data_IF_066717831856
#
_entry.id   IF_066717831856
#
_cell.length_a   1.000
_cell.length_b   1.000
_cell.length_c   1.000
_cell.angle_alpha   90.00
_cell.angle_beta   90.00
_cell.angle_gamma   90.00
#
_symmetry.space_group_name_H-M   'P 1'
#
loop_
_entity.id
_entity.type
_entity.pdbx_description
1 polymer ?
#
# COMPACT_ATOMS: atom_id res chain seq x y z
N UNK A 1 5.13 -0.18 17.41
CA UNK A 1 4.97 0.24 16.37
C UNK A 1 4.54 -0.22 14.90
N UNK A 2 3.75 0.20 14.02
CA UNK A 2 3.40 -0.18 12.68
C UNK A 2 4.32 -0.26 12.06
N UNK A 3 4.48 -1.59 11.60
CA UNK A 3 5.58 -1.67 10.34
C UNK A 3 5.38 -1.76 9.15
N UNK A 4 5.47 -0.88 8.38
CA UNK A 4 4.86 -0.82 6.46
C UNK A 4 6.04 -1.11 5.90
N UNK A 5 5.78 -1.86 4.44
CA UNK A 5 6.48 -1.10 3.21
C UNK A 5 5.75 -0.25 2.50
N UNK A 6 6.49 0.83 1.60
CA UNK A 6 5.99 1.78 0.52
C UNK A 6 7.24 1.08 -0.99
N UNK A 7 5.57 1.19 -1.60
CA UNK A 7 6.51 0.56 -2.68
C UNK A 7 5.61 1.87 -3.92
N UNK A 8 6.74 2.49 -4.42
CA UNK A 8 5.88 3.80 -5.70
C UNK A 8 7.16 3.73 -6.70
N UNK A 9 6.86 3.95 -8.29
CA UNK A 9 7.57 3.75 -8.85
C UNK A 9 8.44 5.17 -9.15
N UNK A 10 8.59 6.34 -8.58
CA UNK A 10 8.79 7.59 -8.10
C UNK A 10 9.88 7.24 -6.84
N UNK A 11 11.27 7.34 -7.06
CA UNK A 11 12.09 6.79 -5.69
C UNK A 11 11.48 8.20 -4.64
N UNK A 12 12.03 9.85 -5.49
CA UNK A 12 11.80 10.97 -4.84
C UNK A 12 10.67 11.17 -3.80
N UNK A 13 9.33 10.26 -4.39
CA UNK A 13 8.14 10.39 -3.90
C UNK A 13 8.32 9.19 -2.32
N UNK A 14 8.83 7.93 -3.24
CA UNK A 14 8.94 6.80 -1.37
C UNK A 14 9.78 7.60 -0.53
N UNK A 15 10.87 8.37 -0.89
CA UNK A 15 11.54 9.21 -0.20
C UNK A 15 11.07 10.16 0.78
N UNK A 16 10.07 10.56 0.20
CA UNK A 16 9.77 11.65 0.96
C UNK A 16 8.94 11.44 1.46
N UNK A 17 7.98 10.26 1.19
CA UNK A 17 6.65 9.54 1.89
C UNK A 17 7.47 8.84 3.17
N UNK A 18 8.15 8.75 3.11
CA UNK A 18 8.81 7.58 4.20
C UNK A 18 9.51 8.25 5.24
N UNK A 19 9.87 9.34 4.94
CA UNK A 19 10.03 10.73 6.27
C UNK A 19 8.64 10.86 6.91
N UNK A 20 8.01 11.03 5.73
CA UNK A 20 6.95 12.09 7.28
C UNK A 20 6.09 10.73 7.84
N UNK A 21 6.05 9.24 7.38
CA UNK A 21 5.68 8.09 7.88
C UNK A 21 6.86 7.85 9.34
N UNK A 22 7.85 8.00 9.37
CA UNK A 22 8.91 7.97 10.51
C UNK A 22 8.39 9.32 11.38
N UNK A 23 8.48 10.27 11.06
CA UNK A 23 8.01 11.71 12.22
C UNK A 23 6.76 11.09 12.89
N UNK A 24 5.64 10.55 12.46
CA UNK A 24 4.57 10.17 12.88
C UNK A 24 5.26 8.67 13.27
N UNK A 25 6.12 8.07 13.95
CA UNK A 25 6.33 7.37 14.53
C UNK A 25 5.42 5.80 13.84
N UNK A 26 5.31 5.94 12.17
CA UNK A 26 5.16 4.48 11.50
C UNK A 26 6.66 4.34 11.25
N UNK A 27 6.66 3.08 11.55
CA UNK A 27 8.48 2.33 10.68
C UNK A 27 8.35 1.76 9.68
N UNK A 28 9.23 2.48 8.65
CA UNK A 28 9.39 2.03 7.18
C UNK A 28 10.20 0.63 7.71
N UNK A 29 9.87 -0.24 7.26
CA UNK A 29 11.12 -1.47 7.14
C UNK A 29 11.69 -1.73 5.67
N UNK A 30 10.70 -1.39 4.59
CA UNK A 30 11.39 -1.52 3.53
C UNK A 30 10.69 -0.53 2.44
N UNK A 31 11.54 -0.68 1.21
CA UNK A 31 11.05 -0.02 0.38
C UNK A 31 11.09 -0.54 -1.21
N UNK A 32 10.23 -0.55 -2.28
CA UNK A 32 10.41 -0.86 -2.99
C UNK A 32 9.81 -0.16 -5.06
N UNK A 33 9.92 -0.21 -5.92
CA UNK A 33 9.72 0.62 -6.66
C UNK A 33 8.76 -0.39 -8.01
N UNK A 34 8.46 -1.37 -7.66
CA UNK A 34 7.36 -1.83 -8.77
C UNK A 34 6.86 -3.04 -7.77
N UNK A 35 6.13 -3.70 -8.61
CA UNK A 35 5.14 -4.67 -7.80
C UNK A 35 5.75 -6.00 -7.31
N UNK A 36 6.22 -6.24 -8.40
CA UNK A 36 7.28 -7.59 -8.17
C UNK A 36 8.25 -7.45 -6.48
N UNK A 37 8.80 -6.20 -6.67
CA UNK A 37 9.13 -6.05 -5.71
C UNK A 37 8.84 -5.80 -4.35
N UNK A 38 7.34 -5.27 -4.23
CA UNK A 38 6.51 -5.58 -3.18
C UNK A 38 6.20 -6.87 -2.57
N UNK A 39 6.41 -7.92 -3.02
CA UNK A 39 5.92 -9.60 -3.26
C UNK A 39 7.21 -10.21 -2.49
N UNK A 40 8.33 -9.56 -3.09
CA UNK A 40 9.26 -10.00 -2.72
C UNK A 40 9.73 -9.00 -1.17
N UNK A 41 9.27 -8.31 -0.93
CA UNK A 41 9.53 -7.45 0.27
C UNK A 41 8.35 -8.14 1.35
N UNK A 42 7.50 -8.15 1.07
CA UNK A 42 6.34 -9.01 1.77
C UNK A 42 7.00 -10.07 2.23
N UNK A 43 7.43 -10.74 1.71
CA UNK A 43 7.71 -12.44 2.04
C UNK A 43 8.79 -12.21 2.94
N UNK A 44 9.87 -11.35 2.52
CA UNK A 44 11.34 -11.56 3.33
C UNK A 44 11.28 -10.42 4.53
N UNK A 45 9.98 -9.63 5.10
CA UNK A 45 9.92 -8.71 5.87
C UNK A 45 8.67 -8.99 7.02
N UNK A 46 7.91 -9.41 6.21
CA UNK A 46 6.49 -9.90 6.71
C UNK A 46 5.85 -8.28 7.68
N UNK A 47 5.96 -7.09 7.20
CA UNK A 47 5.43 -5.99 7.58
C UNK A 47 3.92 -6.08 7.82
N UNK A 48 3.70 -5.31 9.00
CA UNK A 48 2.24 -5.47 9.23
C UNK A 48 1.29 -4.10 8.32
N UNK A 49 1.64 -3.74 7.33
CA UNK A 49 0.99 -3.14 6.11
C UNK A 49 1.96 -2.67 5.07
N UNK A 50 1.44 -2.93 3.88
CA UNK A 50 1.87 -2.98 2.48
C UNK A 50 1.32 -1.19 2.05
N UNK A 51 1.87 -0.25 1.91
CA UNK A 51 1.49 1.01 0.96
C UNK A 51 1.91 0.97 -0.39
N UNK A 52 0.92 0.26 -1.19
CA UNK A 52 1.51 0.70 -2.72
C UNK A 52 0.63 1.00 -3.85
N UNK A 53 1.26 1.74 -4.66
CA UNK A 53 0.98 2.51 -6.04
C UNK A 53 0.01 1.66 -6.79
N UNK A 54 -0.96 1.72 -7.43
CA UNK A 54 -1.50 1.08 -8.48
C UNK A 54 -0.51 1.46 -9.35
N UNK A 55 -0.51 2.39 -10.25
CA UNK A 55 0.12 3.09 -11.38
C UNK A 55 1.49 2.51 -11.71
N UNK A 56 2.34 1.43 -11.87
CA UNK A 56 4.24 1.06 -12.31
C UNK A 56 3.81 0.33 -13.42
N UNK A 57 5.18 1.09 -14.23
CA UNK A 57 6.27 -0.26 -15.13
C UNK A 57 6.10 -1.73 -14.91
N UNK A 58 5.61 -2.20 -16.13
CA UNK A 58 5.86 -3.72 -15.76
C UNK A 58 4.98 -4.49 -14.79
N UNK A 59 5.36 -4.34 -13.40
CA UNK A 59 4.64 -5.10 -12.44
C UNK A 59 3.94 -3.70 -11.49
N UNK A 60 2.58 -3.62 -11.76
CA UNK A 60 1.74 -2.84 -11.17
C UNK A 60 1.66 -2.74 -9.97
N UNK A 61 0.32 -2.15 -9.37
CA UNK A 61 0.02 -2.51 -7.92
C UNK A 61 -0.80 -3.67 -7.45
N UNK A 62 -1.49 -3.58 -9.02
CA UNK A 62 -2.16 -5.12 -9.23
C UNK A 62 -1.48 -6.53 -8.71
N UNK A 63 -0.62 -6.20 -9.82
CA UNK A 63 0.50 -7.40 -9.45
C UNK A 63 1.05 -7.98 -8.28
N UNK A 64 0.92 -6.92 -7.52
CA UNK A 64 1.56 -6.99 -5.89
C UNK A 64 0.91 -7.35 -5.57
N UNK A 65 -0.55 -6.72 -5.69
CA UNK A 65 -1.67 -6.79 -3.96
C UNK A 65 -2.26 -8.36 -4.81
N UNK A 66 -2.63 -8.78 -5.85
CA UNK A 66 -3.13 -10.17 -6.24
C UNK A 66 -2.08 -10.92 -5.76
N UNK A 67 -0.88 -10.99 -5.33
CA UNK A 67 0.39 -11.98 -5.26
C UNK A 67 0.92 -11.87 -4.00
N UNK A 68 0.85 -11.18 -3.31
CA UNK A 68 0.64 -10.88 -1.88
C UNK A 68 -0.58 -11.49 -1.14
N UNK A 69 -1.58 -11.62 -1.55
CA UNK A 69 -2.74 -12.16 -1.07
C UNK A 69 -2.94 -13.44 -1.37
N UNK A 70 -1.93 -14.17 -2.48
CA UNK A 70 -1.86 -15.41 -2.43
C UNK A 70 -0.58 -16.17 -1.43
N UNK A 71 0.23 -15.21 -0.85
CA UNK A 71 1.22 -15.10 0.31
C UNK A 71 0.28 -15.83 1.39
N UNK A 72 -0.34 -14.34 1.75
CA UNK A 72 -0.92 -14.88 2.95
C UNK A 72 -2.70 -14.03 2.57
N UNK A 73 -3.68 -14.37 2.38
CA UNK A 73 -4.89 -13.78 2.71
C UNK A 73 -5.22 -12.67 3.66
N UNK A 74 -4.46 -12.55 4.27
CA UNK A 74 -4.92 -11.99 5.34
C UNK A 74 -4.11 -10.85 5.70
N UNK A 75 -3.12 -10.49 4.70
CA UNK A 75 -2.15 -8.98 3.82
C UNK A 75 -3.06 -8.12 4.50
N UNK A 76 -2.50 -7.14 4.93
CA UNK A 76 -3.32 -5.88 4.89
C UNK A 76 -2.50 -4.92 3.88
N UNK A 77 -3.31 -4.40 2.35
CA UNK A 77 -2.71 -3.85 1.69
C UNK A 77 -3.34 -2.64 1.34
N UNK A 78 -2.58 -1.32 1.74
CA UNK A 78 -3.33 -0.10 1.13
C UNK A 78 -3.01 0.54 -0.04
N UNK A 79 -3.83 0.40 -0.77
CA UNK A 79 -3.24 0.99 -2.20
C UNK A 79 -3.47 2.60 -2.27
N UNK A 80 -2.65 2.98 -3.19
CA UNK A 80 -2.83 4.52 -3.55
C UNK A 80 -2.58 4.65 -4.94
N UNK A 81 -3.36 5.70 -5.35
CA UNK A 81 -4.14 5.83 -6.70
C UNK A 81 -4.50 7.40 -7.14
N UNK A 82 -3.48 8.11 -8.62
CA UNK A 82 -4.50 9.09 -8.74
C UNK A 82 -5.44 8.64 -9.55
N UNK A 83 -5.99 7.51 -10.23
CA UNK A 83 -7.51 6.44 -10.99
C UNK A 83 -8.09 6.87 -10.42
N UNK A 84 -9.30 7.42 -10.23
CA UNK A 84 -10.71 7.20 -9.71
C UNK A 84 -11.65 6.37 -11.16
N UNK A 85 -11.13 5.89 -11.73
CA UNK A 85 -11.86 5.17 -12.57
C UNK A 85 -12.67 3.93 -12.00
N UNK A 86 -14.13 3.64 -12.44
CA UNK A 86 -14.55 2.31 -12.08
C UNK A 86 -13.94 0.67 -12.56
N UNK A 87 -13.04 1.08 -13.14
CA UNK A 87 -12.07 -0.54 -13.27
C UNK A 87 -10.93 -0.19 -12.68
N UNK A 88 -10.64 0.46 -12.14
CA UNK A 88 -9.61 0.91 -11.02
C UNK A 88 -10.01 0.04 -9.48
N UNK A 89 -11.30 0.83 -9.04
CA UNK A 89 -12.10 0.31 -8.24
C UNK A 89 -12.79 -1.05 -8.25
N UNK A 90 -13.07 -0.96 -8.94
CA UNK A 90 -13.76 -2.71 -9.19
C UNK A 90 -12.40 -3.85 -8.60
N UNK A 91 -11.47 -3.21 -10.10
CA UNK A 91 -10.24 -4.39 -8.90
C UNK A 91 -9.73 -4.16 -7.66
N UNK A 92 -9.47 -3.29 -7.27
CA UNK A 92 -9.04 -3.05 -5.92
C UNK A 92 -10.23 -3.98 -4.73
N UNK A 93 -11.64 -4.60 -5.48
CA UNK A 93 -12.26 -5.04 -4.19
C UNK A 93 -12.45 -6.50 -4.83
N UNK A 94 -11.85 -6.80 -5.81
CA UNK A 94 -12.21 -8.27 -6.27
C UNK A 94 -10.58 -8.83 -5.50
N UNK A 95 -9.47 -7.64 -5.62
CA UNK A 95 -8.37 -8.65 -5.07
C UNK A 95 -8.06 -8.12 -3.61
N UNK A 96 -9.47 -7.69 -2.71
CA UNK A 96 -9.56 -7.70 -1.51
C UNK A 96 -8.68 -6.17 -0.85
N UNK A 97 -8.35 -5.29 -1.64
CA UNK A 97 -7.41 -3.92 -0.69
C UNK A 97 -8.22 -3.64 0.26
N UNK A 98 -7.04 -3.63 1.10
CA UNK A 98 -7.65 -2.89 2.71
C UNK A 98 -8.36 -1.70 2.80
N UNK A 99 -7.89 -0.77 1.79
CA UNK A 99 -8.11 0.27 1.84
C UNK A 99 -7.47 1.24 0.76
N UNK A 100 -8.24 2.16 0.29
CA UNK A 100 -7.57 2.89 -1.29
C UNK A 100 -7.27 4.49 -0.47
N UNK A 101 -6.08 5.02 -0.67
CA UNK A 101 -5.69 6.44 -0.57
C UNK A 101 -5.76 6.79 -2.09
N UNK A 102 -6.73 8.36 -2.56
CA UNK A 102 -6.50 9.25 -3.49
C UNK A 102 -5.54 9.62 -3.67
N UNK A 103 -4.93 10.14 -4.54
CA UNK A 103 -3.83 11.38 -4.79
C UNK A 103 -4.49 12.56 -5.40
N UNK A 104 -4.37 13.70 -5.01
CA UNK A 104 -3.43 13.82 -3.65
C UNK A 104 -3.93 13.44 -2.27
N UNK A 105 -3.06 13.36 -1.58
CA UNK A 105 -3.50 12.63 -0.07
C UNK A 105 -2.96 13.79 1.21
N UNK A 106 -3.33 13.75 2.00
CA UNK A 106 -2.75 14.39 3.18
C UNK A 106 -2.17 13.74 3.99
N UNK A 107 -1.09 13.79 4.58
CA UNK A 107 -0.84 12.56 5.85
C UNK A 107 -1.17 12.57 6.51
N UNK A 108 -1.44 13.30 7.50
CA UNK A 108 -2.42 12.69 8.43
C UNK A 108 -3.85 12.07 8.32
N UNK A 109 -4.24 12.05 6.80
CA UNK A 109 -5.41 10.94 6.50
C UNK A 109 -4.54 9.82 5.86
N UNK A 110 -3.43 9.65 5.64
CA UNK A 110 -2.51 8.56 5.88
C UNK A 110 -2.38 7.83 6.75
N UNK A 111 -2.31 8.37 7.71
CA UNK A 111 -1.68 7.98 9.20
C UNK A 111 -3.51 7.16 9.50
N UNK A 112 -4.23 8.48 9.38
CA UNK A 112 -5.25 7.68 10.07
C UNK A 112 -5.94 6.11 9.14
N UNK A 113 -5.88 6.22 8.33
CA UNK A 113 -5.52 5.06 7.16
C UNK A 113 -4.86 3.78 7.75
N UNK A 114 -4.14 3.54 7.82
CA UNK A 114 -2.88 3.19 8.48
C UNK A 114 -3.29 2.39 9.98
N UNK A 115 -3.80 3.10 10.52
CA UNK A 115 -3.94 2.90 11.88
C UNK A 115 -5.46 2.18 12.01
N UNK A 116 -6.42 2.64 11.18
CA UNK A 116 -7.60 1.83 11.16
C UNK A 116 -7.76 0.65 10.51
N UNK A 117 -6.68 0.43 9.59
CA UNK A 117 -6.50 -1.19 8.85
C UNK A 117 -5.79 -1.79 9.65
N UNK A 118 -4.11 -1.30 10.16
CA UNK A 118 -3.65 -2.31 11.60
C UNK A 118 -4.80 -2.75 12.24
N UNK A 119 -5.71 -1.98 12.73
CA UNK A 119 -6.95 -2.25 13.77
C UNK A 119 -8.33 -3.94 13.49
N UNK A 120 -7.48 -3.72 11.96
CA UNK A 120 -8.69 -5.19 11.62
C UNK A 120 -9.88 -4.25 10.71
N UNK A 121 -9.67 -2.64 10.53
CA UNK A 121 -10.91 -2.08 9.24
C UNK A 121 -10.44 -2.17 8.31
N UNK A 122 -11.62 -2.59 7.30
CA UNK A 122 -11.79 -2.39 5.97
C UNK A 122 -11.59 -1.24 5.25
N UNK A 123 -11.42 -0.56 4.85
CA UNK A 123 -12.26 1.26 4.46
C UNK A 123 -13.05 1.32 2.86
N UNK A 124 -12.81 0.28 1.95
CA UNK A 124 -13.07 0.26 0.81
C UNK A 124 -14.82 0.41 1.06
N UNK A 125 -15.27 1.08 0.17
CA UNK A 125 -16.83 1.02 -0.05
C UNK A 125 -17.58 -0.09 -0.66
N UNK A 126 -18.17 -0.80 -0.05
CA UNK A 126 -18.94 -2.13 -0.65
C UNK A 126 -20.05 -1.65 -1.36
#
# INVERSE_FOLDING_TARGET
MVKVIVVDDDVDTVEVFCEYLEIKDIRVVGRGHNGKKAVELYESLQPDIVLLDVMMPEYDGFYGLSNIKKINPAAKVIMVTADLTYDTEKKLKEFSASAVIYKPYEIDSVIETIHKVNNGIVTIPQ
#
